data_IF_567414791988
#
_entry.id   IF_567414791988
#
_cell.length_a   1.000
_cell.length_b   1.000
_cell.length_c   1.000
_cell.angle_alpha   90.00
_cell.angle_beta   90.00
_cell.angle_gamma   90.00
#
_symmetry.space_group_name_H-M   'P 1'
#
loop_
_entity.id
_entity.type
_entity.pdbx_description
1 polymer ?
#
# COMPACT_ATOMS: atom_id res chain seq x y z
N UNK A 1 13.70 -10.47 -0.42
CA UNK A 1 13.24 -9.12 -1.13
C UNK A 1 12.21 -10.16 -2.13
N UNK A 2 10.59 -9.57 -1.58
CA UNK A 2 9.15 -10.16 -2.19
C UNK A 2 9.23 -9.74 -3.50
N UNK A 3 8.69 -10.61 -4.27
CA UNK A 3 8.61 -10.38 -5.58
C UNK A 3 6.97 -10.51 -6.04
N UNK A 4 6.81 -8.88 -6.50
CA UNK A 4 5.83 -8.46 -6.47
C UNK A 4 4.98 -8.96 -7.82
N UNK A 5 5.23 -9.64 -8.24
CA UNK A 5 4.84 -9.89 -9.62
C UNK A 5 3.97 -11.12 -9.18
N UNK A 6 4.03 -12.05 -8.12
CA UNK A 6 3.33 -12.98 -8.02
C UNK A 6 2.20 -13.16 -6.79
N UNK A 7 2.18 -11.56 -6.30
CA UNK A 7 1.77 -11.52 -4.70
C UNK A 7 0.17 -10.77 -5.32
N UNK A 8 -0.80 -11.40 -4.09
CA UNK A 8 -2.02 -10.94 -4.26
C UNK A 8 -2.18 -10.06 -2.67
N UNK A 9 -3.56 -9.08 -3.18
CA UNK A 9 -3.76 -7.62 -2.11
C UNK A 9 -4.02 -8.70 -0.88
N UNK A 10 -4.67 -9.97 -0.67
CA UNK A 10 -5.03 -10.78 0.30
C UNK A 10 -3.90 -11.19 1.02
N UNK A 11 -2.15 -11.21 0.48
CA UNK A 11 -1.94 -12.25 1.33
C UNK A 11 -0.71 -10.89 2.24
N UNK A 12 -1.15 -9.39 1.97
CA UNK A 12 -0.56 -9.11 2.88
C UNK A 12 -1.33 -8.70 4.50
N UNK A 13 -0.44 -7.96 5.34
CA UNK A 13 -1.21 -7.97 6.47
C UNK A 13 -0.77 -6.16 7.10
N UNK A 14 -1.75 -5.58 7.61
CA UNK A 14 -1.55 -4.29 8.13
C UNK A 14 -1.52 -3.98 9.54
N UNK A 15 -0.48 -2.85 10.08
CA UNK A 15 -0.14 -3.19 11.37
C UNK A 15 -0.33 -1.44 11.24
N UNK A 16 -1.14 -0.80 12.01
CA UNK A 16 -1.31 0.68 12.50
C UNK A 16 0.13 1.04 13.75
N UNK A 17 0.71 1.76 13.44
CA UNK A 17 1.23 2.32 14.29
C UNK A 17 0.95 3.10 15.43
N UNK A 18 0.02 3.30 16.34
CA UNK A 18 -0.82 3.94 17.44
C UNK A 18 0.33 5.07 17.92
N UNK A 19 1.70 4.51 18.48
CA UNK A 19 2.13 5.72 19.14
C UNK A 19 3.32 6.64 18.00
N UNK A 20 3.46 6.01 17.04
CA UNK A 20 3.80 7.03 15.79
C UNK A 20 3.34 7.89 14.82
N UNK A 21 1.94 8.10 15.65
CA UNK A 21 1.05 9.04 14.73
C UNK A 21 1.73 10.34 15.04
N UNK A 22 1.67 11.17 13.79
CA UNK A 22 2.39 12.55 13.81
C UNK A 22 1.08 13.61 13.67
N UNK A 23 0.91 14.77 14.45
CA UNK A 23 0.01 15.72 13.99
C UNK A 23 1.12 16.58 12.84
N UNK A 24 0.82 17.34 11.39
CA UNK A 24 1.95 17.89 10.53
C UNK A 24 1.28 18.87 9.84
N UNK A 25 0.72 20.73 10.66
CA UNK A 25 -0.54 21.01 10.63
C UNK A 25 -1.60 21.01 10.57
N UNK A 26 -2.59 20.68 9.63
CA UNK A 26 -3.66 20.28 9.71
C UNK A 26 -3.95 19.00 9.27
N UNK A 27 -2.93 18.13 9.00
CA UNK A 27 -3.08 16.56 8.83
C UNK A 27 -2.61 16.03 10.11
N UNK A 28 -3.08 14.97 9.95
CA UNK A 28 -3.00 13.84 10.98
C UNK A 28 -2.32 12.56 9.94
N UNK A 29 -0.70 12.28 10.29
CA UNK A 29 -0.66 11.52 9.38
C UNK A 29 -0.45 9.74 10.70
N UNK A 30 -0.83 8.81 9.84
CA UNK A 30 -0.84 7.59 10.41
C UNK A 30 -0.02 6.38 9.73
N UNK A 31 1.11 6.30 10.21
CA UNK A 31 1.79 5.37 10.24
C UNK A 31 1.26 3.87 10.04
N UNK A 32 1.36 2.87 9.07
CA UNK A 32 1.14 1.62 8.69
C UNK A 32 2.34 0.37 8.12
N UNK A 33 2.33 -0.36 8.95
CA UNK A 33 3.16 -1.24 8.65
C UNK A 33 2.56 -2.18 7.95
N UNK A 34 3.15 -2.77 6.42
CA UNK A 34 2.62 -3.73 5.60
C UNK A 34 3.32 -4.86 5.59
N UNK A 35 3.15 -6.42 5.69
CA UNK A 35 3.76 -7.53 6.04
C UNK A 35 3.22 -8.45 5.29
N UNK A 36 3.74 -8.87 3.90
CA UNK A 36 3.56 -9.96 3.26
C UNK A 36 3.59 -11.42 3.76
N UNK A 37 2.79 -12.09 3.75
CA UNK A 37 2.21 -13.26 5.07
C UNK A 37 2.32 -13.65 6.18
N UNK A 38 2.18 -12.09 6.92
CA UNK A 38 2.57 -11.88 8.27
C UNK A 38 3.65 -11.93 9.04
N UNK A 39 5.23 -12.22 7.47
CA UNK A 39 6.50 -12.42 8.36
C UNK A 39 7.00 -11.50 7.98
N UNK A 40 7.19 -10.99 6.44
CA UNK A 40 7.81 -10.37 5.97
C UNK A 40 7.36 -8.92 6.19
N UNK A 41 8.48 -7.81 6.36
CA UNK A 41 8.17 -6.58 6.19
C UNK A 41 8.49 -5.98 4.70
N UNK A 42 7.38 -5.69 4.11
CA UNK A 42 7.17 -5.25 2.41
C UNK A 42 7.38 -3.87 2.83
N UNK A 43 6.49 -2.70 3.44
CA UNK A 43 7.16 -1.50 3.27
C UNK A 43 6.27 -0.78 4.37
N UNK A 44 6.54 0.73 4.43
CA UNK A 44 5.78 1.26 5.41
C UNK A 44 5.45 2.54 5.06
N UNK A 45 3.57 2.65 5.25
CA UNK A 45 3.27 4.17 4.28
C UNK A 45 2.67 5.15 5.30
N UNK A 46 2.66 6.38 5.51
CA UNK A 46 2.12 7.21 6.31
C UNK A 46 1.07 7.99 5.80
N UNK A 47 -0.26 7.36 6.10
CA UNK A 47 -1.78 8.11 5.25
C UNK A 47 -1.71 9.34 6.21
N UNK A 48 -2.40 9.93 5.11
CA UNK A 48 -2.69 11.39 5.73
C UNK A 48 -3.90 11.97 5.55
N UNK A 49 -4.73 12.04 6.96
CA UNK A 49 -5.77 12.61 7.12
C UNK A 49 -5.97 13.86 7.77
N UNK A 50 -6.57 14.57 6.78
CA UNK A 50 -6.80 15.93 7.41
C UNK A 50 -7.74 15.97 8.78
N UNK A 51 -7.03 16.81 9.84
CA UNK A 51 -7.42 16.87 11.50
C UNK A 51 -8.93 17.01 11.19
N UNK A 52 -9.29 18.37 10.68
CA UNK A 52 -11.11 18.27 11.20
C UNK A 52 -11.61 17.01 10.35
N UNK A 53 -11.65 15.97 9.03
CA UNK A 53 -12.24 14.94 9.28
C UNK A 53 -11.79 13.78 10.17
N UNK A 54 -10.32 13.68 10.97
CA UNK A 54 -10.67 12.78 12.12
C UNK A 54 -10.79 12.88 12.86
N UNK A 55 -11.26 14.84 13.70
CA UNK A 55 -11.97 14.97 14.70
C UNK A 55 -13.58 14.29 14.24
N UNK A 56 -14.08 14.80 13.19
CA UNK A 56 -15.84 14.66 12.96
C UNK A 56 -15.77 13.27 13.13
N UNK A 57 -14.70 11.97 12.36
CA UNK A 57 -14.79 10.69 12.76
C UNK A 57 -15.01 10.28 13.53
N UNK A 58 -14.23 11.12 15.10
CA UNK A 58 -14.18 10.60 16.40
C UNK A 58 -15.31 11.04 17.37
N UNK A 59 -15.81 11.72 16.58
CA UNK A 59 -17.74 11.89 16.84
C UNK A 59 -18.53 10.79 16.70
N UNK A 60 -18.15 9.69 15.95
CA UNK A 60 -18.95 8.46 15.69
C UNK A 60 -18.67 7.34 16.51
N UNK A 61 -19.91 6.49 17.16
CA UNK A 61 -19.44 5.08 17.97
C UNK A 61 -18.75 4.38 17.52
N UNK A 62 -18.63 4.27 16.19
CA UNK A 62 -17.74 2.97 15.19
C UNK A 62 -16.56 3.69 15.01
N UNK A 63 -15.79 4.63 15.05
CA UNK A 63 -15.33 5.76 14.49
C UNK A 63 -13.83 4.68 14.43
N UNK A 64 -13.48 3.96 15.02
CA UNK A 64 -11.96 2.99 15.22
C UNK A 64 -11.86 2.36 14.16
N UNK A 65 -13.51 1.53 13.93
CA UNK A 65 -13.20 0.68 12.77
C UNK A 65 -13.67 1.21 11.74
N UNK A 66 -14.14 2.37 11.66
CA UNK A 66 -14.55 2.85 10.03
C UNK A 66 -12.95 4.11 10.05
N UNK A 67 -12.00 4.30 10.56
CA UNK A 67 -10.79 4.46 10.45
C UNK A 67 -9.85 3.43 10.17
N UNK A 68 -9.87 2.23 10.80
CA UNK A 68 -9.34 0.98 10.10
C UNK A 68 -9.70 0.91 8.79
N UNK A 69 -10.78 0.97 8.50
CA UNK A 69 -11.13 0.92 6.78
C UNK A 69 -10.62 1.48 5.76
N UNK A 70 -10.63 2.91 6.45
CA UNK A 70 -9.94 3.81 5.47
C UNK A 70 -8.93 3.33 5.34
N UNK A 71 -7.83 3.61 6.67
CA UNK A 71 -6.77 2.94 6.57
C UNK A 71 -5.83 1.64 5.45
N UNK A 72 -6.82 0.64 5.75
CA UNK A 72 -6.97 -0.58 5.15
C UNK A 72 -6.77 -0.05 3.47
N UNK A 73 -8.17 0.62 3.25
CA UNK A 73 -8.70 0.66 2.08
C UNK A 73 -7.31 1.32 0.78
N UNK A 74 -6.74 2.50 1.85
CA UNK A 74 -5.78 3.47 1.09
C UNK A 74 -4.20 2.63 0.88
N UNK A 75 -4.19 1.54 1.94
CA UNK A 75 -2.72 0.82 1.80
C UNK A 75 -3.35 -0.68 0.52
N UNK A 76 -4.53 -1.01 0.73
CA UNK A 76 -4.37 -2.07 -0.61
C UNK A 76 -4.52 -1.16 -1.97
N UNK A 77 -4.77 0.20 -2.08
CA UNK A 77 -4.45 0.74 -3.51
C UNK A 77 -2.96 0.55 -3.53
N UNK A 78 -2.18 1.16 -2.97
CA UNK A 78 -1.00 1.13 -2.88
C UNK A 78 -0.17 -0.52 -3.28
N UNK A 79 -0.55 -1.36 -2.70
CA UNK A 79 -0.77 -2.66 -2.46
C UNK A 79 -0.63 -3.09 -4.29
N UNK A 80 -2.18 -3.04 -4.76
CA UNK A 80 -2.92 -3.13 -5.94
C UNK A 80 -1.69 -2.27 -7.12
N UNK A 81 -1.16 -0.88 -7.23
CA UNK A 81 -0.28 -0.32 -7.49
C UNK A 81 0.94 -0.69 -8.05
N UNK A 82 1.69 -1.53 -6.99
CA UNK A 82 3.23 -1.69 -7.02
C UNK A 82 3.25 -3.35 -7.60
N UNK A 83 1.82 -4.41 -7.26
CA UNK A 83 1.61 -5.61 -8.06
C UNK A 83 1.70 -5.13 -9.67
N UNK A 84 0.93 -3.78 -9.78
CA UNK A 84 0.36 -3.69 -11.13
C UNK A 84 2.02 -2.96 -11.97
N UNK A 85 2.21 -2.15 -11.17
CA UNK A 85 3.81 -1.30 -11.93
C UNK A 85 5.03 -2.78 -11.94
N UNK A 86 4.93 -3.70 -11.01
CA UNK A 86 6.23 -4.66 -11.40
C UNK A 86 5.85 -6.12 -12.45
N UNK A 87 4.52 -5.94 -12.43
CA UNK A 87 3.88 -7.07 -13.54
C UNK A 87 4.32 -6.11 -14.91
N UNK A 88 3.40 -4.95 -15.22
CA UNK A 88 4.00 -4.37 -16.33
C UNK A 88 5.28 -4.28 -16.82
N UNK A 89 6.53 -4.18 -15.81
CA UNK A 89 7.77 -3.62 -16.40
C UNK A 89 8.65 -5.36 -16.77
N UNK A 90 7.64 -6.53 -16.43
CA UNK A 90 7.89 -7.81 -16.33
C UNK A 90 7.43 -7.82 -18.13
N UNK A 91 6.46 -7.85 -18.13
CA UNK A 91 5.27 -7.91 -19.86
C UNK A 91 6.12 -7.32 -20.83
N UNK A 92 6.81 -5.66 -20.42
CA UNK A 92 7.08 -5.10 -21.52
C UNK A 92 8.50 -5.46 -21.99
N UNK A 93 9.51 -5.87 -20.40
CA UNK A 93 10.59 -6.59 -20.56
C UNK A 93 10.79 -8.02 -21.67
N UNK A 94 9.75 -8.64 -21.47
CA UNK A 94 9.44 -9.80 -22.33
C UNK A 94 8.77 -9.62 -23.63
N UNK A 95 7.96 -8.08 -24.13
CA UNK A 95 8.21 -7.86 -25.50
C UNK A 95 9.38 -7.55 -26.04
N UNK A 96 10.07 -6.95 -25.40
CA UNK A 96 11.63 -6.64 -26.21
C UNK A 96 12.20 -7.48 -26.21
N UNK A 97 12.32 -8.42 -25.13
CA UNK A 97 13.44 -10.01 -25.75
C UNK A 97 12.97 -10.68 -26.67
N UNK A 98 11.87 -10.15 -26.83
CA UNK A 98 10.98 -11.20 -27.82
C UNK A 98 11.36 -10.24 -29.35
N UNK A 99 10.98 -9.10 -29.91
CA UNK A 99 11.61 -8.00 -30.70
C UNK A 99 12.76 -8.09 -30.96
N UNK A 100 13.81 -8.68 -30.48
CA UNK A 100 15.26 -8.77 -29.84
C UNK A 100 15.68 -10.03 -31.05
N UNK A 101 15.27 -11.34 -31.21
CA UNK A 101 15.62 -12.37 -31.99
C UNK A 101 15.27 -12.34 -33.11
N UNK A 102 14.75 -11.58 -33.68
CA UNK A 102 14.16 -11.29 -35.02
C UNK A 102 14.94 -10.78 -36.43
N UNK A 103 15.92 -10.52 -36.07
CA UNK A 103 16.72 -9.19 -36.86
C UNK A 103 18.44 -10.04 -37.10
N UNK A 104 18.35 -10.91 -37.38
CA UNK A 104 19.71 -11.36 -38.14
C UNK A 104 19.05 -12.18 -39.65
N UNK A 105 18.25 -10.91 -40.77
CA UNK A 105 19.07 -11.41 -41.91
C UNK A 105 19.59 -10.42 -42.47
#
# INVERSE_FOLDING_TARGET
MIDWSQCKAEDFSLVVDGEEIQQVGQTQLFPVRVFYKGEVFAFMKSIPLRTEFYSQLREKEDWKERLMEILKNRVRDDIDERIRTNRVGIDEKLELMAVGRDRVV
#
